data_IF_984816601769
#
_entry.id   IF_984816601769
#
_cell.length_a   1.000
_cell.length_b   1.000
_cell.length_c   1.000
_cell.angle_alpha   90.00
_cell.angle_beta   90.00
_cell.angle_gamma   90.00
#
_symmetry.space_group_name_H-M   'P 1'
#
loop_
_entity.id
_entity.type
_entity.pdbx_description
1 polymer ?
#
# COMPACT_ATOMS: atom_id res chain seq x y z
N UNK A 1 25.75 2.03 -38.69
CA UNK A 1 26.08 2.69 -36.49
C UNK A 1 24.50 2.06 -36.49
N UNK A 2 24.88 0.70 -35.49
CA UNK A 2 23.75 0.69 -34.75
C UNK A 2 23.09 1.89 -34.04
N UNK A 3 21.65 1.94 -33.73
CA UNK A 3 20.53 1.95 -33.26
C UNK A 3 20.49 0.34 -32.39
N UNK A 4 21.07 0.58 -30.71
CA UNK A 4 20.60 -0.45 -29.98
C UNK A 4 18.97 0.37 -29.66
N UNK A 5 18.55 -0.03 -30.37
CA UNK A 5 16.87 0.62 -29.30
C UNK A 5 17.31 -0.80 -28.69
N UNK A 6 17.66 -0.50 -26.86
CA UNK A 6 17.12 -1.14 -25.65
C UNK A 6 16.04 -1.04 -25.45
N UNK A 7 15.04 -2.00 -25.74
CA UNK A 7 13.91 -2.64 -25.63
C UNK A 7 13.69 -2.40 -23.99
N UNK A 8 13.65 -1.58 -23.48
CA UNK A 8 12.85 -1.28 -21.93
C UNK A 8 11.31 -2.07 -21.68
N UNK A 9 11.91 -3.18 -21.25
CA UNK A 9 10.97 -4.78 -20.98
C UNK A 9 10.02 -4.10 -21.03
N UNK A 10 9.09 -4.70 -21.36
CA UNK A 10 7.63 -4.28 -21.00
C UNK A 10 7.29 -4.65 -19.22
N UNK A 11 6.89 -4.43 -18.83
CA UNK A 11 6.53 -4.74 -17.19
C UNK A 11 5.21 -4.69 -17.46
N UNK A 12 4.80 -6.58 -17.51
CA UNK A 12 3.74 -6.67 -17.16
C UNK A 12 3.24 -5.79 -15.57
N UNK A 13 2.50 -4.96 -16.08
CA UNK A 13 1.57 -4.20 -15.14
C UNK A 13 1.13 -5.09 -14.14
N UNK A 14 1.11 -4.97 -12.79
CA UNK A 14 0.71 -5.84 -11.95
C UNK A 14 -0.72 -4.89 -11.81
N UNK A 15 -1.86 -6.18 -12.01
CA UNK A 15 -2.80 -4.77 -11.97
C UNK A 15 -3.07 -5.33 -10.30
N UNK A 16 -2.95 -3.96 -8.92
CA UNK A 16 -3.20 -3.95 -8.37
C UNK A 16 -4.85 -3.24 -7.50
N UNK A 17 -5.61 -4.12 -7.38
CA UNK A 17 -7.01 -3.62 -6.97
C UNK A 17 -6.94 -3.64 -5.33
N UNK A 18 -7.68 -2.54 -4.89
CA UNK A 18 -7.42 -2.01 -3.56
C UNK A 18 -9.30 -2.29 -3.26
N UNK A 19 -9.25 -3.45 -1.88
CA UNK A 19 -10.54 -2.98 -1.64
C UNK A 19 -10.56 -2.75 -0.22
N UNK A 20 -11.61 -2.17 -0.12
CA UNK A 20 -11.77 -1.77 2.02
C UNK A 20 -13.38 -3.04 1.88
N UNK A 21 -12.75 -3.40 3.60
CA UNK A 21 -14.24 -3.89 3.46
C UNK A 21 -15.06 -3.04 5.23
N UNK A 22 -16.09 -2.98 4.39
CA UNK A 22 -17.28 -1.94 5.56
C UNK A 22 -17.90 -3.10 6.16
N UNK A 23 -18.72 -2.89 7.58
CA UNK A 23 -19.33 -4.30 7.83
C UNK A 23 -21.11 -4.69 7.69
N UNK A 24 -21.40 -3.12 6.87
CA UNK A 24 -22.72 -3.07 6.32
C UNK A 24 -22.44 -1.97 5.32
N UNK A 25 -23.86 -2.52 4.09
CA UNK A 25 -24.02 -2.14 3.35
C UNK A 25 -24.06 -0.34 3.71
N UNK A 26 -25.21 -0.74 4.63
CA UNK A 26 -26.16 0.57 5.27
C UNK A 26 -24.48 2.17 5.86
N UNK A 27 -23.67 1.42 6.31
CA UNK A 27 -22.33 2.31 6.72
C UNK A 27 -21.48 2.74 5.38
N UNK A 28 -21.39 1.53 4.84
CA UNK A 28 -20.70 1.88 3.08
C UNK A 28 -21.97 3.24 2.58
N UNK A 29 -22.88 3.36 2.04
CA UNK A 29 -23.80 4.38 1.70
C UNK A 29 -23.34 5.69 2.31
N UNK A 30 -23.82 5.47 3.78
CA UNK A 30 -23.14 6.58 4.50
C UNK A 30 -21.85 7.60 4.31
N UNK A 31 -20.75 6.52 4.09
CA UNK A 31 -19.41 6.92 4.50
C UNK A 31 -19.52 7.27 2.71
N UNK A 32 -19.98 6.58 1.82
CA UNK A 32 -20.19 7.30 0.39
C UNK A 32 -20.25 8.53 -0.14
N UNK A 33 -22.06 8.84 0.74
CA UNK A 33 -22.63 10.32 0.67
C UNK A 33 -21.73 11.07 1.36
N UNK A 34 -21.06 10.75 2.74
CA UNK A 34 -20.57 11.61 2.87
C UNK A 34 -19.17 11.89 2.50
N UNK A 35 -18.65 11.57 2.06
CA UNK A 35 -17.14 11.47 1.27
C UNK A 35 -17.17 12.25 -0.39
N UNK A 36 -18.79 12.23 -0.67
CA UNK A 36 -18.99 13.03 -1.85
C UNK A 36 -19.17 14.41 -1.73
N UNK A 37 -20.08 14.43 -0.25
CA UNK A 37 -20.35 15.92 0.16
C UNK A 37 -18.99 16.22 1.07
N UNK A 38 -18.17 15.93 1.14
CA UNK A 38 -16.97 16.80 2.01
C UNK A 38 -16.25 16.74 0.31
N UNK A 39 -16.33 16.14 -0.71
CA UNK A 39 -15.16 16.68 -1.69
C UNK A 39 -15.62 17.75 -2.64
N UNK A 40 -17.43 18.00 -2.74
CA UNK A 40 -18.34 19.15 -2.98
C UNK A 40 -17.66 20.54 -2.16
N UNK A 41 -17.33 20.29 -0.76
CA UNK A 41 -17.40 21.01 -0.04
C UNK A 41 -16.04 21.74 0.07
N UNK A 42 -14.89 20.58 0.24
CA UNK A 42 -13.71 20.55 -0.08
C UNK A 42 -13.17 21.73 -1.29
N UNK A 43 -14.21 21.60 -2.36
CA UNK A 43 -14.40 22.58 -4.20
C UNK A 43 -14.51 23.83 -3.54
N UNK A 44 -15.37 24.60 -2.69
CA UNK A 44 -16.07 25.58 -2.09
C UNK A 44 -15.20 26.51 -1.16
N UNK A 45 -14.49 27.19 -1.75
CA UNK A 45 -13.52 28.15 -0.67
C UNK A 45 -13.83 28.36 0.98
N UNK A 46 -15.41 28.86 0.88
CA UNK A 46 -15.72 29.08 2.22
C UNK A 46 -15.74 28.11 3.07
N UNK A 47 -16.81 26.87 2.38
CA UNK A 47 -16.79 25.51 2.82
C UNK A 47 -15.44 24.52 3.18
N UNK A 48 -14.44 24.79 2.03
CA UNK A 48 -13.38 24.01 2.80
C UNK A 48 -12.82 25.21 3.48
N UNK A 49 -12.45 26.64 3.89
CA UNK A 49 -12.21 26.90 4.82
C UNK A 49 -12.94 26.46 6.03
N UNK A 50 -14.12 26.33 6.55
CA UNK A 50 -14.85 25.62 7.38
C UNK A 50 -14.52 24.32 7.87
N UNK A 51 -13.77 23.52 6.90
CA UNK A 51 -13.45 22.14 6.86
C UNK A 51 -12.40 22.02 7.48
N UNK A 52 -11.62 23.06 7.37
CA UNK A 52 -10.01 23.49 8.05
C UNK A 52 -10.36 23.81 9.62
N UNK A 53 -11.27 24.46 9.63
CA UNK A 53 -11.16 25.33 10.91
C UNK A 53 -11.81 24.63 12.04
N UNK A 54 -12.59 23.21 11.39
CA UNK A 54 -13.78 22.56 12.10
C UNK A 54 -13.42 21.19 11.55
N UNK A 55 -12.62 20.46 11.82
CA UNK A 55 -12.10 19.25 11.25
C UNK A 55 -12.94 18.12 12.18
N UNK A 56 -12.87 18.26 13.97
CA UNK A 56 -13.80 17.28 14.67
C UNK A 56 -15.83 17.71 14.30
N UNK A 57 -15.64 18.85 13.87
CA UNK A 57 -17.14 19.02 13.53
C UNK A 57 -17.74 17.97 12.06
N UNK A 58 -17.02 18.50 11.20
CA UNK A 58 -16.73 18.11 9.76
C UNK A 58 -16.48 16.28 9.62
N UNK A 59 -15.88 15.89 10.52
CA UNK A 59 -15.40 14.15 10.71
C UNK A 59 -16.32 13.69 11.91
N UNK A 60 -17.78 14.26 12.33
CA UNK A 60 -18.26 13.95 13.54
C UNK A 60 -17.09 13.26 15.00
N UNK A 61 -16.31 14.24 14.99
CA UNK A 61 -14.83 13.88 16.03
C UNK A 61 -14.06 12.40 15.60
N UNK A 62 -14.11 11.76 14.74
CA UNK A 62 -13.06 10.82 14.56
C UNK A 62 -11.60 11.89 14.07
N UNK A 63 -11.47 12.81 13.58
CA UNK A 63 -10.31 13.76 13.70
C UNK A 63 -10.54 14.93 14.58
N UNK A 64 -9.14 14.89 15.21
CA UNK A 64 -9.23 16.26 16.49
C UNK A 64 -7.72 16.71 15.81
N UNK A 65 -7.91 17.95 16.55
CA UNK A 65 -6.75 18.88 15.83
C UNK A 65 -5.13 18.05 16.74
N UNK A 66 -6.03 17.76 18.26
CA UNK A 66 -4.90 17.22 19.07
C UNK A 66 -4.23 15.78 18.50
N UNK A 67 -4.99 14.90 17.29
CA UNK A 67 -4.41 14.53 16.84
C UNK A 67 -5.24 13.07 18.42
N UNK A 68 -4.84 11.63 17.45
CA UNK A 68 -5.42 10.46 19.16
C UNK A 68 -4.49 10.55 20.02
N UNK A 69 -5.12 9.84 21.22
CA UNK A 69 -4.06 9.62 22.72
C UNK A 69 -3.21 8.46 22.15
N UNK A 70 -2.21 8.85 22.97
CA UNK A 70 -1.15 7.80 22.93
C UNK A 70 -1.45 6.57 23.45
N UNK A 71 -2.55 5.89 24.33
CA UNK A 71 -3.70 4.87 24.49
C UNK A 71 -3.69 4.52 23.04
N UNK A 72 -4.72 5.08 21.93
CA UNK A 72 -5.54 4.81 20.86
C UNK A 72 -4.66 4.50 20.35
N UNK A 73 -3.38 5.18 19.95
CA UNK A 73 -2.06 4.52 19.18
C UNK A 73 -1.84 3.45 19.38
N UNK A 74 -1.44 2.88 20.56
CA UNK A 74 -0.86 1.99 21.21
C UNK A 74 -1.92 0.75 21.03
N UNK A 75 -3.14 0.76 21.28
CA UNK A 75 -4.04 -0.12 21.14
C UNK A 75 -4.42 -0.72 19.54
N UNK A 76 -4.27 0.29 18.53
CA UNK A 76 -4.39 0.79 17.38
C UNK A 76 -3.15 -0.88 16.64
N UNK A 77 -3.76 -1.31 15.73
CA UNK A 77 -3.36 -2.04 14.06
C UNK A 77 -3.31 -1.87 13.55
N UNK A 78 -2.86 -2.69 12.28
CA UNK A 78 -3.55 -2.55 10.58
C UNK A 78 -3.08 -4.37 10.28
N UNK A 79 -4.16 -4.74 9.61
CA UNK A 79 -3.55 -6.08 8.76
C UNK A 79 -4.15 -5.30 7.21
N UNK A 80 -2.58 -5.06 6.26
CA UNK A 80 -3.42 -5.52 4.84
C UNK A 80 -3.58 -7.20 4.55
N UNK A 81 -4.10 -7.79 3.79
CA UNK A 81 -4.55 -8.79 2.86
C UNK A 81 -3.97 -9.01 1.83
N UNK A 82 -3.51 -9.66 0.98
CA UNK A 82 -3.08 -9.55 0.02
C UNK A 82 -3.11 -10.83 -1.32
N UNK A 83 -4.05 -10.94 -2.03
CA UNK A 83 -4.41 -11.96 -2.65
C UNK A 83 -4.00 -11.96 -4.05
N UNK A 84 -2.72 -12.64 -4.14
CA UNK A 84 -2.14 -12.80 -5.81
C UNK A 84 -3.11 -13.95 -6.52
N UNK A 85 -2.55 -14.13 -7.47
CA UNK A 85 -3.07 -14.66 -8.51
C UNK A 85 -1.68 -14.79 -9.98
N UNK A 86 -1.20 -15.83 -9.76
CA UNK A 86 -0.25 -16.17 -11.03
C UNK A 86 -0.63 -16.80 -12.15
N UNK A 87 0.07 -16.98 -13.11
CA UNK A 87 -0.03 -17.95 -14.34
C UNK A 87 0.75 -19.39 -13.93
N UNK A 88 0.21 -20.23 -14.85
CA UNK A 88 0.88 -21.35 -14.88
C UNK A 88 1.82 -21.78 -15.31
N UNK A 89 1.84 -21.16 -16.69
CA UNK A 89 2.80 -21.13 -17.34
C UNK A 89 4.21 -20.24 -17.16
N UNK A 90 5.46 -20.63 -16.84
CA UNK A 90 6.48 -20.03 -17.08
C UNK A 90 7.47 -19.51 -17.87
N UNK A 91 7.15 -18.40 -18.47
CA UNK A 91 8.09 -18.18 -19.72
C UNK A 91 9.22 -17.59 -18.65
N UNK A 92 10.23 -17.25 -19.33
CA UNK A 92 11.82 -16.77 -19.34
C UNK A 92 11.68 -15.64 -19.81
N UNK A 93 10.60 -14.69 -19.76
CA UNK A 93 10.57 -12.99 -20.35
C UNK A 93 8.98 -13.10 -19.97
N UNK A 94 8.76 -11.91 -18.99
CA UNK A 94 7.79 -10.92 -19.15
C UNK A 94 6.75 -10.70 -20.28
N UNK A 95 7.38 -10.41 -20.71
CA UNK A 95 6.75 -9.75 -22.50
C UNK A 95 5.95 -10.99 -23.21
N UNK A 96 6.07 -12.04 -22.90
CA UNK A 96 5.02 -13.07 -23.67
C UNK A 96 4.00 -13.38 -22.57
N UNK A 97 3.49 -12.67 -21.65
CA UNK A 97 2.13 -12.87 -20.73
C UNK A 97 1.54 -11.88 -21.79
N UNK A 98 0.75 -12.30 -22.37
CA UNK A 98 -0.57 -11.60 -23.32
C UNK A 98 -1.89 -11.30 -22.77
N UNK A 99 -2.15 -11.91 -21.51
CA UNK A 99 -3.53 -12.16 -21.33
C UNK A 99 -4.08 -11.67 -19.34
N UNK A 100 -4.73 -11.47 -19.12
CA UNK A 100 -4.90 -11.97 -17.25
C UNK A 100 -4.91 -13.18 -16.80
N UNK A 101 -5.03 -14.12 -15.58
CA UNK A 101 -4.84 -14.90 -15.34
C UNK A 101 -5.67 -15.69 -15.35
N UNK A 102 -6.38 -16.91 -16.13
CA UNK A 102 -7.37 -17.47 -16.51
C UNK A 102 -8.02 -18.50 -15.48
N UNK A 103 -9.45 -18.75 -15.08
CA UNK A 103 -9.66 -19.95 -14.41
C UNK A 103 -8.93 -20.72 -14.06
N UNK A 104 -8.45 -21.55 -14.53
CA UNK A 104 -7.10 -22.58 -14.23
C UNK A 104 -6.03 -22.06 -13.41
N UNK A 105 -5.44 -21.00 -13.32
CA UNK A 105 -3.91 -20.04 -13.17
C UNK A 105 -5.24 -19.42 -11.76
N UNK A 106 -6.03 -19.13 -11.84
CA UNK A 106 -6.69 -18.87 -10.28
C UNK A 106 -6.63 -20.14 -9.20
N UNK A 107 -5.75 -21.32 -9.82
CA UNK A 107 -5.31 -22.17 -8.64
C UNK A 107 -3.74 -22.03 -7.77
N UNK A 108 -3.17 -21.16 -8.48
CA UNK A 108 -1.91 -20.60 -7.83
C UNK A 108 -2.54 -19.11 -7.15
N UNK A 109 -3.07 -19.67 -6.68
CA UNK A 109 -3.51 -18.38 -5.56
C UNK A 109 -2.32 -18.32 -3.97
N UNK A 110 -1.33 -16.97 -3.98
CA UNK A 110 -0.60 -16.86 -2.60
C UNK A 110 -1.25 -15.84 -2.27
N UNK A 111 -1.78 -16.45 -0.82
CA UNK A 111 -2.44 -15.12 0.24
C UNK A 111 -1.35 -14.74 1.07
N UNK A 112 -0.82 -13.73 1.24
CA UNK A 112 -0.08 -13.13 2.01
C UNK A 112 -0.57 -11.67 2.75
N UNK A 113 -0.12 -11.70 4.16
CA UNK A 113 -1.13 -10.35 5.11
C UNK A 113 0.60 -10.03 5.13
N UNK A 114 0.23 -8.43 5.13
CA UNK A 114 0.91 -7.61 6.29
C UNK A 114 0.45 -7.08 7.26
N UNK A 115 0.86 -6.91 8.75
CA UNK A 115 0.41 -7.15 10.41
C UNK A 115 1.44 -5.63 10.40
N UNK A 116 0.71 -4.90 11.40
CA UNK A 116 1.62 -3.72 12.00
C UNK A 116 0.97 -3.02 13.24
N UNK A 117 1.49 -2.41 13.77
CA UNK A 117 1.44 -1.38 14.58
C UNK A 117 0.31 -0.50 14.21
N UNK A 118 -0.27 0.67 14.84
CA UNK A 118 -1.52 2.11 14.09
C UNK A 118 -0.50 1.85 12.76
N UNK A 119 -1.49 1.96 11.48
CA UNK A 119 -1.21 2.47 10.16
C UNK A 119 -0.60 4.01 10.33
N UNK A 120 -1.67 5.27 10.79
CA UNK A 120 -1.50 6.32 10.27
C UNK A 120 0.36 6.85 11.21
N UNK A 121 0.39 6.24 12.58
CA UNK A 121 1.76 7.07 13.03
C UNK A 121 2.95 6.24 13.39
N UNK A 122 2.64 5.29 13.99
CA UNK A 122 4.03 4.32 14.16
C UNK A 122 4.33 3.87 13.10
N UNK A 123 3.32 2.99 12.40
CA UNK A 123 3.95 2.00 11.39
C UNK A 123 4.52 2.78 9.97
N UNK A 124 3.67 3.90 9.61
CA UNK A 124 4.43 4.83 8.67
C UNK A 124 5.73 5.31 8.70
N UNK A 125 5.63 6.08 9.95
CA UNK A 125 7.41 6.25 10.41
C UNK A 125 8.08 5.36 10.42
N UNK A 126 8.03 4.18 11.06
CA UNK A 126 9.15 3.15 10.87
C UNK A 126 9.17 2.69 9.91
N UNK A 127 8.26 2.51 8.52
CA UNK A 127 8.64 1.91 7.41
C UNK A 127 9.36 3.05 6.76
N UNK A 128 9.83 4.14 6.75
CA UNK A 128 10.47 5.25 6.38
C UNK A 128 11.84 5.67 6.83
N UNK A 129 11.45 5.12 8.10
CA UNK A 129 13.28 4.98 8.73
C UNK A 129 13.69 3.30 8.44
N UNK A 130 12.71 2.22 8.11
CA UNK A 130 13.71 1.89 7.62
C UNK A 130 13.75 1.32 5.98
N UNK A 131 13.12 2.43 5.06
CA UNK A 131 13.53 2.68 3.76
C UNK A 131 15.03 3.27 4.31
N UNK A 132 14.87 4.75 4.83
CA UNK A 132 16.24 5.48 5.23
C UNK A 132 17.50 4.99 5.27
N UNK A 133 17.36 3.81 6.23
CA UNK A 133 18.78 3.16 6.79
C UNK A 133 18.50 1.99 5.53
N UNK A 134 17.98 1.32 4.93
CA UNK A 134 18.53 0.56 3.89
C UNK A 134 18.82 1.07 2.55
N UNK A 135 18.38 2.70 2.01
CA UNK A 135 19.30 3.60 1.95
C UNK A 135 21.13 3.66 1.59
N UNK A 136 21.07 4.06 3.34
CA UNK A 136 22.27 3.82 3.90
C UNK A 136 23.36 2.76 3.93
N UNK A 137 22.38 1.59 4.26
CA UNK A 137 23.13 0.34 4.70
C UNK A 137 23.47 -0.39 3.43
N UNK A 138 22.47 -0.48 2.97
CA UNK A 138 22.32 -1.41 1.49
C UNK A 138 22.38 -0.67 -0.08
N UNK A 139 23.33 0.13 0.48
CA UNK A 139 23.76 1.40 -1.24
C UNK A 139 24.24 0.13 -1.96
N UNK A 140 24.85 -0.28 -1.81
CA UNK A 140 25.70 -1.51 -3.09
C UNK A 140 24.89 -2.78 -3.49
N UNK A 141 23.61 -2.81 -2.83
CA UNK A 141 22.45 -3.43 -3.47
C UNK A 141 21.41 -2.42 -4.23
N UNK A 142 21.44 -1.33 -4.15
CA UNK A 142 20.03 -0.79 -4.81
C UNK A 142 20.60 -0.40 -6.39
N UNK A 143 19.47 0.04 -7.25
CA UNK A 143 19.53 0.11 -8.54
C UNK A 143 20.39 1.42 -9.01
N UNK A 144 21.15 1.67 -9.53
CA UNK A 144 21.82 2.69 -10.07
C UNK A 144 20.90 4.19 -10.60
N UNK A 145 20.65 5.01 -9.53
CA UNK A 145 20.08 6.33 -10.09
C UNK A 145 18.76 6.27 -11.15
N UNK A 146 18.11 7.30 -10.71
CA UNK A 146 16.51 7.50 -10.94
C UNK A 146 15.70 7.12 -10.46
N UNK A 147 14.09 7.14 -10.71
CA UNK A 147 12.93 7.05 -10.32
C UNK A 147 12.68 5.57 -9.80
N UNK A 148 12.28 4.95 -8.98
CA UNK A 148 11.91 3.44 -8.27
C UNK A 148 11.07 3.68 -7.66
N UNK A 149 10.15 2.18 -7.64
CA UNK A 149 9.32 1.95 -6.27
C UNK A 149 10.07 1.43 -5.14
N UNK A 150 9.42 1.31 -4.43
CA UNK A 150 10.08 0.87 -2.75
C UNK A 150 10.17 -0.45 -3.35
N UNK A 151 9.02 -1.37 -4.00
CA UNK A 151 8.93 -2.91 -4.26
C UNK A 151 10.30 -2.72 -5.43
N UNK A 152 10.34 -2.22 -6.19
CA UNK A 152 12.04 -2.68 -7.31
C UNK A 152 13.39 -1.92 -6.62
N UNK A 153 13.00 -0.93 -5.78
CA UNK A 153 14.42 -0.08 -5.08
C UNK A 153 14.88 -1.22 -4.11
N UNK A 154 14.14 -1.86 -3.47
CA UNK A 154 14.41 -2.95 -1.72
C UNK A 154 14.61 -3.99 -2.12
N UNK A 155 14.28 -4.16 -3.62
CA UNK A 155 14.08 -5.55 -3.36
C UNK A 155 15.24 -6.78 -3.29
N UNK A 156 16.44 -6.35 -3.13
CA UNK A 156 17.60 -7.30 -3.06
C UNK A 156 18.40 -6.86 -1.54
N UNK A 157 17.31 -5.54 -0.52
CA UNK A 157 18.10 -5.39 0.61
C UNK A 157 17.79 -5.75 1.71
N UNK A 158 17.97 -5.93 2.78
CA UNK A 158 18.01 -5.82 4.52
C UNK A 158 16.47 -5.51 4.72
N UNK A 159 15.45 -4.58 3.78
CA UNK A 159 14.42 -3.54 4.79
C UNK A 159 13.30 -4.58 5.16
N UNK A 160 13.17 -6.06 5.25
CA UNK A 160 11.88 -6.61 5.29
C UNK A 160 12.63 -7.19 7.08
N UNK A 161 13.61 -7.23 7.22
CA UNK A 161 14.16 -7.42 8.63
C UNK A 161 14.20 -6.25 9.46
N UNK A 162 14.39 -5.19 8.97
CA UNK A 162 14.09 -3.78 9.72
C UNK A 162 12.79 -3.71 9.94
N UNK A 163 11.79 -3.49 8.96
CA UNK A 163 10.23 -3.95 9.25
C UNK A 163 9.97 -4.70 10.33
N UNK A 164 10.27 -5.59 10.08
CA UNK A 164 9.95 -6.72 11.14
C UNK A 164 10.54 -6.40 12.68
N UNK A 165 11.50 -5.60 12.51
CA UNK A 165 11.65 -5.13 14.12
C UNK A 165 11.10 -3.96 14.61
N UNK A 166 10.77 -3.34 13.77
CA UNK A 166 9.51 -2.37 14.18
C UNK A 166 8.23 -2.73 14.02
N UNK A 167 8.35 -4.14 14.26
CA UNK A 167 6.95 -4.45 14.01
C UNK A 167 5.96 -4.91 13.07
N UNK A 168 6.22 -4.23 11.74
CA UNK A 168 5.76 -4.63 10.61
C UNK A 168 6.10 -5.75 9.84
N UNK A 169 5.49 -6.75 9.92
CA UNK A 169 5.67 -7.93 9.47
C UNK A 169 4.83 -8.62 8.46
N UNK A 170 5.36 -9.23 7.51
CA UNK A 170 4.67 -9.89 5.77
C UNK A 170 4.93 -11.60 6.10
N UNK A 171 3.93 -12.15 6.13
CA UNK A 171 3.67 -13.41 5.94
C UNK A 171 3.10 -14.08 5.09
N UNK A 172 3.41 -15.34 4.33
CA UNK A 172 2.62 -16.27 4.12
C UNK A 172 1.78 -16.85 4.19
N UNK A 173 0.01 -17.11 3.64
CA UNK A 173 -0.79 -17.66 4.26
C UNK A 173 -1.01 -18.85 3.71
N UNK A 174 -0.31 -20.12 4.30
CA UNK A 174 -0.43 -21.21 3.49
C UNK A 174 -2.01 -21.77 3.42
N UNK A 175 -2.76 -22.20 2.58
CA UNK A 175 -3.85 -22.65 2.61
C UNK A 175 -3.65 -24.11 2.39
N UNK A 176 -4.45 -24.66 3.62
CA UNK A 176 -4.10 -26.35 3.67
C UNK A 176 -5.73 -26.93 2.81
#
# INVERSE_FOLDING_TARGET
MMRVTEKVPVSITTQVETFIRIKSFFWATLLSLWLVLFTIAAKISFLKEFLLTHPGLCSFGMFKESGPTDEQVKQASFIYWFFGTGWEEKYGSFDKYQAAPNKKDRLLQMVARCVGPDAGYVATSECVLAAALSLLSDADKLPAGGVYTSASAFKDTGIYGRLENYGVRFEIVENH
#
